data_IF_370943157122
#
_entry.id   IF_370943157122
#
_cell.length_a   1.000
_cell.length_b   1.000
_cell.length_c   1.000
_cell.angle_alpha   90.00
_cell.angle_beta   90.00
_cell.angle_gamma   90.00
#
_symmetry.space_group_name_H-M   'P 1'
#
loop_
_entity.id
_entity.type
_entity.pdbx_description
1 polymer ?
#
# COMPACT_ATOMS: atom_id res chain seq x y z
N UNK A 1 -10.43 -33.89 18.26
CA UNK A 1 -11.61 -33.23 18.90
C UNK A 1 -11.01 -31.98 19.24
N UNK A 2 -9.93 -32.16 20.25
CA UNK A 2 -9.51 -31.03 20.98
C UNK A 2 -8.54 -29.86 20.16
N UNK A 3 -7.93 -30.03 19.20
CA UNK A 3 -7.22 -29.19 18.09
C UNK A 3 -8.54 -28.06 17.27
N UNK A 4 -10.16 -28.97 16.96
CA UNK A 4 -10.67 -28.48 16.16
C UNK A 4 -11.42 -27.33 16.92
N UNK A 5 -11.82 -27.44 18.41
CA UNK A 5 -12.25 -26.80 19.14
C UNK A 5 -11.57 -25.75 19.52
N UNK A 6 -10.28 -25.20 19.98
CA UNK A 6 -9.34 -24.54 19.63
C UNK A 6 -9.24 -23.22 18.62
N UNK A 7 -9.37 -23.92 16.82
CA UNK A 7 -9.13 -23.46 16.09
C UNK A 7 -10.77 -22.36 16.20
N UNK A 8 -11.87 -22.93 15.98
CA UNK A 8 -12.74 -22.44 16.01
C UNK A 8 -13.09 -21.66 17.14
N UNK A 9 -12.28 -21.02 18.45
CA UNK A 9 -12.47 -20.05 19.44
C UNK A 9 -11.76 -19.09 18.95
N UNK A 10 -10.80 -19.56 17.86
CA UNK A 10 -9.90 -18.22 17.54
C UNK A 10 -10.05 -17.82 16.49
N UNK A 11 -11.26 -18.23 15.86
CA UNK A 11 -11.86 -17.71 14.45
C UNK A 11 -13.09 -16.45 14.98
N UNK A 12 -13.54 -16.92 16.29
CA UNK A 12 -14.81 -16.21 16.84
C UNK A 12 -14.29 -15.13 16.98
N UNK A 13 -12.96 -14.44 17.68
CA UNK A 13 -12.47 -12.95 18.39
C UNK A 13 -12.14 -12.25 17.17
N UNK A 14 -11.88 -12.44 16.30
CA UNK A 14 -12.04 -11.38 15.01
C UNK A 14 -13.32 -11.12 14.42
N UNK A 15 -14.20 -11.24 15.15
CA UNK A 15 -15.65 -10.78 15.10
C UNK A 15 -15.36 -9.57 15.48
N UNK A 16 -14.65 -8.03 14.45
CA UNK A 16 -15.12 -6.80 15.07
C UNK A 16 -16.33 -6.58 14.71
N UNK A 17 -17.42 -6.04 15.91
CA UNK A 17 -18.61 -5.88 15.31
C UNK A 17 -18.60 -5.08 13.96
N UNK A 18 -19.72 -5.79 13.30
CA UNK A 18 -20.05 -4.84 11.70
C UNK A 18 -19.97 -3.95 11.89
N UNK A 19 -20.22 -2.85 12.83
CA UNK A 19 -20.42 -1.81 13.16
C UNK A 19 -18.65 -0.69 13.07
N UNK A 20 -17.80 -1.95 13.58
CA UNK A 20 -16.00 -1.39 13.50
C UNK A 20 -15.50 -1.57 12.66
N UNK A 21 -15.73 -2.50 11.51
CA UNK A 21 -15.35 -3.03 10.12
C UNK A 21 -15.96 -1.75 9.10
N UNK A 22 -17.37 -1.44 9.31
CA UNK A 22 -18.08 -0.36 8.41
C UNK A 22 -17.30 0.74 8.83
N UNK A 23 -16.97 1.46 10.02
CA UNK A 23 -16.02 2.55 10.49
C UNK A 23 -14.70 2.87 10.19
N UNK A 24 -13.65 1.76 10.28
CA UNK A 24 -12.40 1.39 9.89
C UNK A 24 -12.80 1.63 8.17
N UNK A 25 -13.69 1.05 7.49
CA UNK A 25 -13.22 1.31 6.50
C UNK A 25 -13.59 2.73 5.51
N UNK A 26 -14.88 2.84 6.51
CA UNK A 26 -15.36 4.46 6.11
C UNK A 26 -14.58 5.88 6.12
N UNK A 27 -13.62 5.19 7.61
CA UNK A 27 -12.24 5.92 7.96
C UNK A 27 -11.45 5.97 6.65
N UNK A 28 -11.18 4.64 6.08
CA UNK A 28 -10.33 4.55 5.19
C UNK A 28 -10.79 5.12 3.69
N UNK A 29 -11.83 5.03 3.24
CA UNK A 29 -12.27 5.63 2.17
C UNK A 29 -12.38 7.18 2.03
N UNK A 30 -12.65 7.80 3.56
CA UNK A 30 -12.60 9.42 3.35
C UNK A 30 -11.15 9.94 3.53
N UNK A 31 -10.05 9.46 3.78
CA UNK A 31 -8.70 9.71 3.48
C UNK A 31 -8.18 9.10 1.95
N UNK A 32 -8.47 7.66 1.38
CA UNK A 32 -8.04 7.66 0.37
C UNK A 32 -8.87 8.22 -0.82
N UNK A 33 -9.73 8.28 -0.98
CA UNK A 33 -10.77 8.20 -2.07
C UNK A 33 -10.17 9.90 -2.31
N UNK A 34 -10.35 11.29 -1.09
CA UNK A 34 -9.59 12.41 -1.69
C UNK A 34 -8.27 12.29 -2.11
N UNK A 35 -7.47 11.74 -1.32
CA UNK A 35 -5.77 11.63 -1.51
C UNK A 35 -5.92 11.23 -2.95
N UNK A 36 -6.62 9.87 -3.31
CA UNK A 36 -6.38 9.34 -4.98
C UNK A 36 -7.21 10.90 -5.69
N UNK A 37 -8.41 11.32 -5.83
CA UNK A 37 -8.93 12.50 -6.55
C UNK A 37 -7.71 13.07 -6.15
N UNK A 38 -7.30 14.06 -5.56
CA UNK A 38 -6.52 15.38 -5.36
C UNK A 38 -5.18 14.91 -6.45
N UNK A 39 -4.49 13.58 -6.24
CA UNK A 39 -3.33 13.23 -6.61
C UNK A 39 -3.48 13.32 -8.68
N UNK A 40 -4.40 12.89 -9.00
CA UNK A 40 -5.55 12.44 -10.09
C UNK A 40 -6.02 14.18 -11.13
N UNK A 41 -6.25 14.78 -9.87
CA UNK A 41 -7.20 16.12 -10.40
C UNK A 41 -6.63 17.82 -10.24
N UNK A 42 -5.69 17.27 -9.00
CA UNK A 42 -5.24 18.17 -8.64
C UNK A 42 -4.78 19.11 -9.33
N UNK A 43 -3.99 18.93 -10.60
CA UNK A 43 -3.36 19.59 -11.40
C UNK A 43 -4.21 20.96 -12.10
N UNK A 44 -5.50 19.94 -12.59
CA UNK A 44 -6.76 20.48 -13.33
C UNK A 44 -7.15 21.43 -12.37
N UNK A 45 -7.43 21.57 -11.02
CA UNK A 45 -8.26 22.37 -9.65
C UNK A 45 -7.73 23.04 -8.89
N UNK A 46 -5.91 23.19 -9.19
CA UNK A 46 -5.64 23.91 -8.85
C UNK A 46 -5.43 23.62 -6.50
N UNK A 47 -5.16 25.23 -6.34
CA UNK A 47 -5.60 24.86 -4.77
C UNK A 47 -6.96 24.52 -4.14
N UNK A 48 -7.99 24.66 -5.16
CA UNK A 48 -9.05 24.34 -5.06
C UNK A 48 -9.39 23.13 -4.06
N UNK A 49 -8.49 21.92 -4.79
CA UNK A 49 -8.61 20.57 -4.96
C UNK A 49 -8.12 20.16 -3.20
N UNK A 50 -7.33 21.39 -2.68
CA UNK A 50 -7.11 20.89 -1.42
C UNK A 50 -8.08 20.59 0.08
N UNK A 51 -9.19 21.74 -0.56
CA UNK A 51 -10.65 21.43 0.60
C UNK A 51 -11.11 20.43 0.31
N UNK A 52 -10.36 19.03 -0.57
CA UNK A 52 -11.30 17.98 -0.54
C UNK A 52 -10.42 17.18 0.15
N UNK A 53 -9.20 17.08 0.56
CA UNK A 53 -8.48 16.60 1.90
C UNK A 53 -8.57 17.12 3.04
N UNK A 54 -9.47 17.63 3.15
CA UNK A 54 -9.51 18.46 4.62
C UNK A 54 -9.97 17.31 6.14
N UNK A 55 -11.28 16.26 5.55
CA UNK A 55 -11.46 15.65 5.93
C UNK A 55 -11.30 14.77 6.41
N UNK A 56 -9.60 14.01 5.74
CA UNK A 56 -8.89 13.10 5.76
C UNK A 56 -7.86 13.06 7.63
N UNK A 57 -7.15 14.36 7.68
CA UNK A 57 -6.64 14.51 8.99
C UNK A 57 -7.50 14.10 10.03
N UNK A 58 -9.04 14.78 10.41
CA UNK A 58 -9.45 14.07 11.47
C UNK A 58 -9.35 12.55 11.51
N UNK A 59 -10.32 11.89 10.07
CA UNK A 59 -10.59 10.66 9.98
C UNK A 59 -8.59 9.84 10.03
N UNK A 60 -7.68 10.41 9.83
CA UNK A 60 -6.15 9.54 10.29
C UNK A 60 -6.15 9.41 11.63
N UNK A 61 -6.33 11.05 12.31
CA UNK A 61 -6.42 11.02 13.57
C UNK A 61 -7.10 9.95 14.61
N UNK A 62 -8.19 9.60 14.35
CA UNK A 62 -9.53 8.52 14.59
C UNK A 62 -9.17 7.15 14.41
N UNK A 63 -8.68 6.86 12.88
CA UNK A 63 -7.80 5.87 12.81
C UNK A 63 -6.93 5.51 13.78
N UNK A 64 -5.56 6.40 14.20
CA UNK A 64 -5.02 6.18 15.12
C UNK A 64 -5.34 6.21 15.86
N UNK A 65 -6.12 6.28 16.99
CA UNK A 65 -6.49 6.38 18.21
C UNK A 65 -7.25 5.00 18.01
N UNK A 66 -7.89 4.33 17.14
CA UNK A 66 -8.41 3.24 17.18
C UNK A 66 -7.64 2.03 17.00
N UNK A 67 -6.39 2.69 16.28
CA UNK A 67 -5.68 1.33 16.39
C UNK A 67 -4.48 1.49 17.62
N UNK A 68 -4.18 2.24 18.32
CA UNK A 68 -3.91 2.00 19.47
C UNK A 68 -4.83 1.63 20.94
N UNK A 69 -6.13 1.87 20.61
CA UNK A 69 -7.18 1.15 21.73
C UNK A 69 -6.95 -0.48 21.66
N UNK A 70 -7.19 -0.68 20.10
CA UNK A 70 -7.45 -2.39 19.81
C UNK A 70 -6.18 -3.07 20.13
N UNK A 71 -4.62 -2.80 19.65
CA UNK A 71 -3.24 -2.64 19.08
C UNK A 71 -2.24 -2.44 20.55
N UNK A 72 -2.68 -2.49 21.66
CA UNK A 72 -2.41 -1.57 23.13
C UNK A 72 -1.18 -3.02 23.54
N UNK A 73 -1.57 -4.40 22.76
CA UNK A 73 -0.76 -5.24 23.66
C UNK A 73 0.16 -5.97 22.89
N UNK A 74 0.49 -4.83 21.46
CA UNK A 74 1.81 -5.41 20.75
C UNK A 74 2.80 -3.94 20.53
N UNK A 75 3.68 -3.90 21.19
CA UNK A 75 4.40 -2.95 21.18
C UNK A 75 4.59 -2.23 19.27
N UNK A 76 4.76 -3.67 18.93
CA UNK A 76 5.19 -3.81 17.35
C UNK A 76 4.45 -3.18 16.34
N UNK A 77 2.99 -3.79 16.98
CA UNK A 77 1.81 -3.01 15.88
C UNK A 77 2.22 -1.78 16.10
N UNK A 78 2.11 -1.07 17.57
CA UNK A 78 2.18 -0.09 17.64
C UNK A 78 3.27 1.45 17.02
N UNK A 79 4.46 1.02 16.83
CA UNK A 79 5.14 1.04 16.14
C UNK A 79 5.07 1.40 14.75
N UNK A 80 4.39 0.20 13.97
CA UNK A 80 4.17 -0.21 12.39
C UNK A 80 3.11 0.97 12.32
N UNK A 81 1.89 0.94 13.26
CA UNK A 81 0.53 1.89 13.30
C UNK A 81 1.19 3.70 13.02
N UNK A 82 1.74 3.94 13.84
CA UNK A 82 2.32 5.35 14.62
C UNK A 82 3.27 5.11 12.80
N UNK A 83 4.30 4.55 12.27
CA UNK A 83 4.80 5.05 11.27
C UNK A 83 3.69 5.35 9.36
N UNK A 84 2.99 4.51 9.93
CA UNK A 84 1.98 4.71 8.78
C UNK A 84 0.77 6.03 9.02
N UNK A 85 0.38 6.39 10.42
CA UNK A 85 -0.19 7.20 10.19
C UNK A 85 0.56 8.30 10.07
N UNK A 86 1.84 8.51 10.73
CA UNK A 86 2.32 9.73 10.53
C UNK A 86 2.73 9.78 8.84
N UNK A 87 2.83 8.95 7.80
CA UNK A 87 3.12 8.77 6.51
C UNK A 87 1.56 9.76 5.69
N UNK A 88 0.82 8.85 6.23
CA UNK A 88 -0.69 9.50 5.87
C UNK A 88 -1.28 10.84 6.03
N UNK A 89 -1.00 11.52 7.10
CA UNK A 89 -1.15 12.48 8.36
C UNK A 89 -0.66 13.30 7.47
N UNK A 90 0.81 13.20 7.10
CA UNK A 90 2.02 14.16 6.19
C UNK A 90 1.28 14.28 4.63
N UNK A 91 0.38 12.98 3.92
CA UNK A 91 0.34 13.24 2.48
C UNK A 91 -1.45 13.95 2.36
N UNK A 92 -1.82 13.90 3.48
CA UNK A 92 -3.49 15.16 3.71
C UNK A 92 -2.71 16.07 4.35
N UNK A 93 -1.67 16.36 4.79
CA UNK A 93 -1.23 17.98 5.57
C UNK A 93 -0.53 18.73 4.40
N UNK A 94 0.14 18.10 3.39
CA UNK A 94 1.14 19.09 2.31
C UNK A 94 0.68 20.31 1.88
N UNK A 95 -0.62 20.23 1.40
CA UNK A 95 -0.76 21.26 0.46
C UNK A 95 -1.39 22.05 1.80
N UNK A 96 -1.63 22.01 2.86
CA UNK A 96 -1.79 23.43 3.77
C UNK A 96 -0.42 23.46 4.19
N UNK A 97 0.30 23.18 4.38
CA UNK A 97 1.72 23.59 5.03
C UNK A 97 2.24 24.37 3.95
N UNK A 98 2.96 25.68 4.27
CA UNK A 98 3.51 26.71 3.79
C UNK A 98 5.34 26.19 3.47
N UNK A 99 5.35 25.25 2.38
CA UNK A 99 6.10 24.43 1.39
C UNK A 99 6.63 25.44 0.34
N UNK A 100 7.70 25.28 0.16
CA UNK A 100 8.32 25.62 -1.35
C UNK A 100 7.55 25.04 -2.56
N UNK A 101 7.36 25.31 -3.74
CA UNK A 101 6.83 24.58 -4.78
C UNK A 101 8.02 22.99 -5.23
N UNK A 102 7.44 22.35 -4.97
CA UNK A 102 8.52 21.21 -5.12
C UNK A 102 9.32 21.29 -6.31
N UNK A 103 8.63 21.47 -7.36
CA UNK A 103 9.44 21.54 -8.68
C UNK A 103 9.63 22.45 -9.40
N UNK A 104 9.93 24.14 -8.42
CA UNK A 104 10.56 25.27 -8.82
C UNK A 104 11.80 25.12 -8.60
N UNK A 105 13.27 25.54 -9.38
CA UNK A 105 14.31 25.28 -9.15
C UNK A 105 14.48 26.82 -8.54
N UNK A 106 15.28 26.76 -7.64
CA UNK A 106 15.51 28.17 -6.41
C UNK A 106 17.34 28.43 -6.51
N UNK A 107 18.17 27.45 -6.12
CA UNK A 107 19.52 27.11 -5.91
C UNK A 107 19.98 25.74 -6.00
N UNK A 108 21.19 25.57 -6.90
CA UNK A 108 21.73 23.92 -7.05
C UNK A 108 22.18 24.11 -5.27
N UNK A 109 22.09 22.85 -5.46
CA UNK A 109 23.62 22.01 -3.96
C UNK A 109 23.25 22.87 -2.68
N UNK A 110 22.82 23.44 -2.74
CA UNK A 110 22.36 24.13 -1.28
C UNK A 110 22.93 23.27 -0.20
N UNK A 111 23.33 22.96 0.65
CA UNK A 111 23.74 22.06 2.05
C UNK A 111 22.02 22.58 3.17
N UNK A 112 22.00 21.26 3.69
CA UNK A 112 21.03 21.47 4.54
C UNK A 112 21.27 22.34 5.82
N UNK A 113 20.45 23.39 6.14
CA UNK A 113 19.83 24.40 7.45
C UNK A 113 20.43 25.93 7.01
N UNK A 114 20.94 25.56 5.39
CA UNK A 114 21.65 27.08 4.38
C UNK A 114 20.54 27.93 4.13
N UNK A 115 20.88 29.29 4.69
CA UNK A 115 20.05 30.13 3.71
C UNK A 115 20.86 30.55 2.55
N UNK A 116 19.88 30.73 1.24
CA UNK A 116 19.91 31.20 0.22
C UNK A 116 19.11 31.77 -1.02
N UNK A 117 19.41 32.77 -1.29
CA UNK A 117 17.99 33.69 -1.67
C UNK A 117 17.00 34.12 -1.38
N UNK A 118 17.34 34.40 0.08
CA UNK A 118 16.53 34.77 1.15
C UNK A 118 15.56 33.49 1.73
N UNK A 119 15.54 32.59 1.30
CA UNK A 119 14.66 31.25 1.42
C UNK A 119 15.74 29.80 2.25
N UNK A 120 15.13 29.44 3.01
CA UNK A 120 15.61 28.80 3.65
C UNK A 120 15.76 27.10 3.44
N UNK A 121 16.89 26.25 3.06
CA UNK A 121 16.08 25.05 2.54
C UNK A 121 16.97 23.71 4.46
N UNK A 122 15.96 23.74 4.57
CA UNK A 122 15.87 22.65 6.23
C UNK A 122 16.57 21.76 5.64
N UNK A 123 16.43 20.68 4.35
CA UNK A 123 17.23 19.53 3.82
C UNK A 123 17.98 19.62 2.95
N UNK A 124 18.26 21.03 2.55
CA UNK A 124 18.87 21.14 1.14
C UNK A 124 18.10 21.18 0.06
N UNK A 125 19.23 21.59 -1.06
CA UNK A 125 18.58 21.69 -2.57
C UNK A 125 19.04 20.28 -3.27
N UNK A 126 18.45 19.78 -5.02
CA UNK A 126 19.23 18.93 -5.29
C UNK A 126 19.85 19.56 -6.44
N UNK A 127 20.29 18.69 -7.51
CA UNK A 127 21.35 19.15 -8.20
C UNK A 127 20.60 20.26 -9.34
N UNK A 128 19.38 20.42 -9.32
CA UNK A 128 18.52 20.82 -10.09
C UNK A 128 17.98 22.24 -9.52
N UNK A 129 18.09 22.20 -8.36
CA UNK A 129 17.72 23.59 -7.50
C UNK A 129 16.96 23.56 -6.69
N UNK A 130 15.43 22.18 -6.69
CA UNK A 130 14.78 22.15 -5.83
C UNK A 130 14.33 21.83 -4.59
N UNK A 131 13.78 22.25 -3.74
CA UNK A 131 13.88 21.82 -2.18
C UNK A 131 13.88 20.32 -1.93
N UNK A 132 14.81 19.55 -0.88
CA UNK A 132 14.48 18.22 -0.82
C UNK A 132 13.11 18.05 0.44
N UNK A 133 13.43 19.15 0.78
CA UNK A 133 11.91 18.96 1.76
C UNK A 133 10.40 18.84 1.76
N UNK A 134 10.52 19.80 0.70
CA UNK A 134 8.85 20.05 0.16
C UNK A 134 8.97 18.71 -0.92
N UNK A 135 10.05 18.37 -1.65
CA UNK A 135 9.71 17.41 -2.55
C UNK A 135 9.56 15.81 -1.70
N UNK A 136 10.02 15.27 -0.73
CA UNK A 136 10.12 14.28 0.15
C UNK A 136 8.22 14.65 0.65
N UNK A 137 7.79 15.34 1.12
CA UNK A 137 6.81 15.51 1.41
C UNK A 137 5.72 14.94 0.37
N UNK A 138 5.88 15.56 -0.59
CA UNK A 138 4.85 16.04 -1.66
C UNK A 138 5.20 14.37 -2.13
N UNK A 139 5.73 13.88 -2.29
CA UNK A 139 6.23 12.92 -3.10
C UNK A 139 5.48 11.42 -2.05
N UNK A 140 5.28 11.32 -0.83
CA UNK A 140 4.82 10.82 0.32
C UNK A 140 3.21 10.59 -0.45
N UNK A 141 2.14 11.65 -0.95
CA UNK A 141 0.99 11.13 -1.64
C UNK A 141 1.17 10.34 -3.13
N UNK A 142 2.10 10.75 -3.42
CA UNK A 142 2.54 9.74 -4.88
C UNK A 142 2.80 8.31 -4.48
N UNK A 143 3.85 8.05 -4.00
CA UNK A 143 4.20 6.86 -3.14
C UNK A 143 2.93 5.83 -2.70
N UNK A 144 1.92 7.00 -1.68
CA UNK A 144 0.86 6.25 -1.18
C UNK A 144 -0.19 5.90 -1.73
N UNK A 145 -0.48 6.70 -2.97
CA UNK A 145 -1.69 6.62 -3.65
C UNK A 145 -1.54 5.18 -4.92
N UNK A 146 -0.04 5.40 -5.25
CA UNK A 146 0.12 4.44 -6.58
C UNK A 146 0.17 2.90 -5.51
N UNK A 147 0.71 2.98 -4.30
CA UNK A 147 1.17 1.64 -3.60
C UNK A 147 -0.62 1.47 -3.43
N UNK A 148 -0.75 1.86 -2.65
CA UNK A 148 -2.61 1.28 -2.20
C UNK A 148 -3.12 1.28 -3.06
N UNK A 149 -3.49 2.03 -4.13
CA UNK A 149 -4.12 1.33 -5.58
C UNK A 149 -3.75 -0.08 -5.95
N UNK A 150 -2.58 0.21 -6.71
CA UNK A 150 -1.79 -0.98 -6.80
C UNK A 150 -2.58 -2.72 -6.97
N UNK A 151 -1.93 -2.12 -4.85
CA UNK A 151 -2.08 -3.54 -3.87
C UNK A 151 -3.68 -3.97 -3.79
N UNK A 152 -4.38 -2.61 -3.59
CA UNK A 152 -5.87 -2.92 -3.70
C UNK A 152 -6.39 -3.49 -4.83
N UNK A 153 -5.76 -3.31 -6.57
CA UNK A 153 -6.56 -3.78 -7.57
C UNK A 153 -5.72 -5.56 -7.52
N UNK A 154 -4.38 -5.61 -7.35
CA UNK A 154 -4.11 -7.08 -7.21
C UNK A 154 -4.91 -7.91 -6.53
N UNK A 155 -5.35 -7.14 -4.92
CA UNK A 155 -6.03 -7.76 -3.99
C UNK A 155 -7.86 -8.45 -5.13
N UNK A 156 -8.49 -7.17 -5.42
CA UNK A 156 -9.70 -7.55 -5.87
C UNK A 156 -9.29 -8.94 -6.92
N UNK A 157 -8.59 -8.80 -8.29
CA UNK A 157 -7.99 -9.57 -9.09
C UNK A 157 -7.42 -10.74 -8.53
N UNK A 158 -6.84 -10.92 -7.72
CA UNK A 158 -5.93 -12.51 -6.97
C UNK A 158 -6.30 -12.66 -6.12
N UNK A 159 -7.53 -12.39 -4.91
CA UNK A 159 -9.00 -12.83 -4.08
C UNK A 159 -9.64 -13.34 -4.99
N UNK A 160 -10.15 -12.29 -5.80
CA UNK A 160 -11.32 -13.29 -7.09
C UNK A 160 -10.90 -14.36 -7.87
N UNK A 161 -9.59 -14.47 -8.10
CA UNK A 161 -9.07 -15.72 -9.08
C UNK A 161 -9.14 -16.72 -8.20
N UNK A 162 -8.11 -16.42 -6.74
CA UNK A 162 -8.74 -17.71 -5.66
C UNK A 162 -9.37 -17.84 -5.02
N UNK A 163 -10.37 -17.06 -5.10
CA UNK A 163 -12.10 -17.68 -5.15
C UNK A 163 -12.76 -18.56 -5.44
N UNK A 164 -12.56 -18.11 -6.66
CA UNK A 164 -13.02 -19.24 -7.98
C UNK A 164 -12.38 -20.30 -8.15
N UNK A 165 -10.98 -19.65 -8.33
CA UNK A 165 -10.68 -21.59 -7.91
C UNK A 165 -10.84 -22.55 -7.15
N UNK A 166 -10.47 -22.07 -5.67
CA UNK A 166 -9.97 -23.14 -4.92
C UNK A 166 -11.93 -23.50 -4.30
N UNK A 167 -12.99 -22.50 -4.69
CA UNK A 167 -14.15 -22.71 -4.60
C UNK A 167 -14.99 -23.58 -5.13
N UNK A 168 -14.76 -23.47 -6.73
CA UNK A 168 -15.16 -23.91 -8.14
C UNK A 168 -14.21 -25.23 -8.10
N UNK A 169 -13.28 -25.04 -8.27
CA UNK A 169 -12.46 -26.47 -8.42
C UNK A 169 -12.22 -26.54 -10.18
N UNK A 170 -11.85 -27.94 -10.02
CA UNK A 170 -12.19 -28.47 -11.69
C UNK A 170 -10.84 -27.41 -12.53
N UNK A 171 -11.55 -27.66 -13.71
CA UNK A 171 -11.17 -26.91 -14.61
C UNK A 171 -10.90 -25.09 -14.84
N UNK A 172 -11.67 -24.52 -13.59
CA UNK A 172 -11.51 -23.23 -13.26
C UNK A 172 -10.36 -23.12 -12.54
N UNK A 173 -9.93 -24.20 -12.01
CA UNK A 173 -8.52 -24.27 -11.19
C UNK A 173 -7.72 -24.28 -11.72
N UNK A 174 -7.66 -25.37 -12.47
CA UNK A 174 -6.33 -25.86 -13.39
C UNK A 174 -6.01 -24.41 -13.97
N UNK A 175 -7.17 -23.81 -14.88
CA UNK A 175 -6.98 -22.39 -15.92
C UNK A 175 -6.31 -21.85 -15.06
N UNK A 176 -6.93 -21.04 -13.95
CA UNK A 176 -6.40 -20.04 -13.20
C UNK A 176 -4.95 -20.19 -12.41
N UNK A 177 -5.03 -21.44 -12.58
CA UNK A 177 -3.59 -21.56 -11.60
C UNK A 177 -2.66 -21.96 -13.06
N UNK A 178 -2.89 -22.16 -13.74
CA UNK A 178 -1.79 -21.96 -14.91
C UNK A 178 -1.93 -21.16 -15.41
N UNK A 179 -2.43 -20.00 -15.62
CA UNK A 179 -2.10 -18.61 -16.02
C UNK A 179 -1.47 -18.23 -14.70
N UNK A 180 -1.51 -18.64 -13.57
CA UNK A 180 -0.71 -17.72 -12.79
C UNK A 180 0.69 -18.22 -12.57
N UNK A 181 1.04 -19.49 -12.26
CA UNK A 181 2.03 -20.20 -12.62
C UNK A 181 2.88 -20.00 -13.55
N UNK A 182 2.60 -19.74 -15.22
CA UNK A 182 3.31 -18.38 -15.77
C UNK A 182 3.65 -17.58 -15.87
N UNK A 183 3.11 -16.73 -15.13
CA UNK A 183 3.31 -15.64 -14.13
C UNK A 183 4.27 -15.08 -13.62
N UNK A 184 4.29 -16.45 -12.62
CA UNK A 184 5.31 -16.86 -11.44
C UNK A 184 6.62 -17.43 -11.62
N UNK A 185 6.70 -17.97 -12.94
CA UNK A 185 7.67 -18.08 -13.29
C UNK A 185 8.99 -17.54 -14.15
N UNK A 186 8.30 -15.77 -14.06
CA UNK A 186 9.18 -15.17 -14.19
C UNK A 186 9.94 -14.37 -13.18
N UNK A 187 10.71 -13.84 -12.63
CA UNK A 187 10.89 -12.92 -11.55
C UNK A 187 10.37 -11.75 -12.01
N UNK A 188 9.87 -11.17 -10.73
CA UNK A 188 9.46 -10.25 -10.29
C UNK A 188 9.39 -8.91 -10.98
N UNK A 189 10.91 -8.62 -11.00
CA UNK A 189 11.44 -7.21 -11.48
C UNK A 189 11.05 -7.06 -13.17
N UNK A 190 11.61 -8.57 -13.57
CA UNK A 190 11.78 -8.67 -15.01
C UNK A 190 10.41 -8.31 -15.50
N UNK A 191 9.65 -9.37 -15.23
CA UNK A 191 8.62 -9.03 -15.81
C UNK A 191 7.44 -7.72 -15.58
N UNK A 192 7.72 -7.03 -14.55
CA UNK A 192 7.60 -5.55 -14.43
C UNK A 192 8.68 -4.45 -15.80
N UNK A 193 8.89 -5.35 -15.64
CA UNK A 193 10.04 -3.90 -16.50
C UNK A 193 9.13 -4.18 -18.28
N UNK A 194 9.23 -5.76 -18.35
CA UNK A 194 9.06 -6.16 -19.72
C UNK A 194 7.36 -5.96 -19.77
N UNK A 195 6.27 -5.83 -18.78
CA UNK A 195 5.52 -5.39 -19.38
C UNK A 195 5.36 -3.96 -19.36
N UNK A 196 6.17 -3.16 -19.01
CA UNK A 196 6.05 -1.49 -18.96
C UNK A 196 7.17 -1.33 -20.54
N UNK A 197 7.70 -2.28 -20.44
CA UNK A 197 8.07 -1.98 -22.19
C UNK A 197 7.22 -2.21 -23.40
N UNK A 198 6.42 -2.76 -23.17
CA UNK A 198 5.81 -3.25 -24.61
C UNK A 198 4.45 -2.19 -24.13
N UNK A 199 3.99 -1.91 -22.97
CA UNK A 199 2.56 -1.48 -23.16
C UNK A 199 3.01 0.49 -23.12
N UNK A 200 4.58 0.84 -22.24
CA UNK A 200 4.57 2.48 -22.49
C UNK A 200 4.74 2.43 -21.03
N UNK A 201 5.10 3.72 -20.52
CA UNK A 201 5.20 3.84 -19.13
C UNK A 201 4.60 5.32 -18.49
N UNK A 202 3.60 4.49 -18.17
CA UNK A 202 2.30 5.58 -17.42
C UNK A 202 2.13 4.88 -15.80
N UNK A 203 1.27 6.01 -15.29
CA UNK A 203 0.52 5.26 -13.95
C UNK A 203 -0.38 3.99 -14.38
N UNK A 204 -0.99 4.02 -14.80
CA UNK A 204 -2.20 3.05 -15.14
C UNK A 204 -1.66 1.73 -15.98
N UNK A 205 -0.09 1.54 -16.89
CA UNK A 205 0.25 0.61 -16.94
C UNK A 205 1.14 -0.13 -15.93
N UNK A 206 1.58 0.99 -14.99
CA UNK A 206 2.29 0.41 -13.39
C UNK A 206 1.51 -0.35 -12.58
N UNK A 207 0.12 0.12 -12.87
CA UNK A 207 -1.11 -0.66 -12.13
C UNK A 207 -1.07 -1.95 -12.77
N UNK A 208 -0.99 -2.12 -14.10
CA UNK A 208 -1.28 -3.36 -14.76
C UNK A 208 -0.40 -4.53 -14.21
N UNK A 209 0.88 -3.59 -14.79
CA UNK A 209 2.82 -4.89 -14.31
C UNK A 209 2.51 -4.97 -13.31
N UNK A 210 2.10 -4.58 -11.83
CA UNK A 210 1.97 -4.81 -10.42
C UNK A 210 1.04 -5.64 -10.24
N UNK A 211 -0.03 -5.36 -10.61
CA UNK A 211 -1.21 -6.42 -10.43
C UNK A 211 -1.10 -8.11 -11.28
N UNK A 212 -0.54 -8.20 -12.92
CA UNK A 212 0.38 -9.46 -12.85
C UNK A 212 1.29 -10.06 -12.61
N UNK A 213 1.89 -9.12 -11.30
CA UNK A 213 3.32 -9.77 -10.47
C UNK A 213 2.58 -10.29 -9.26
N UNK A 214 1.41 -9.44 -8.67
CA UNK A 214 1.54 -9.52 -7.24
C UNK A 214 0.09 -10.60 -7.31
N UNK A 215 -0.92 -10.26 -8.22
CA UNK A 215 -2.00 -11.01 -7.97
C UNK A 215 -2.03 -12.26 -8.06
N UNK A 216 -0.96 -12.96 -8.63
CA UNK A 216 -1.03 -14.51 -8.40
C UNK A 216 -1.07 -15.04 -6.83
N UNK A 217 0.24 -14.49 -6.39
CA UNK A 217 0.72 -14.58 -5.42
C UNK A 217 -0.57 -15.01 -4.17
N UNK A 218 -1.53 -13.54 -4.69
CA UNK A 218 -2.07 -13.39 -3.15
C UNK A 218 -3.60 -14.55 -4.13
N UNK A 219 -3.63 -15.13 -5.22
CA UNK A 219 -4.77 -16.05 -5.54
C UNK A 219 -4.28 -17.13 -5.53
N UNK A 220 -2.69 -17.55 -4.61
CA UNK A 220 -2.17 -18.98 -4.13
C UNK A 220 -2.94 -19.20 -2.99
N UNK A 221 -2.68 -17.66 -1.81
CA UNK A 221 -3.49 -17.63 -0.27
C UNK A 221 -4.65 -17.98 -0.67
N UNK A 222 -5.60 -17.28 -1.20
CA UNK A 222 -6.74 -17.35 -1.10
C UNK A 222 -7.36 -18.77 -1.47
N UNK A 223 -6.73 -18.96 -2.36
CA UNK A 223 -7.20 -20.48 -3.04
C UNK A 223 -6.87 -21.53 -1.86
N UNK A 224 -5.65 -21.77 -1.46
CA UNK A 224 -5.62 -22.45 -0.12
C UNK A 224 -6.75 -22.65 0.91
N UNK A 225 -6.83 -21.02 1.36
CA UNK A 225 -8.00 -20.76 2.39
C UNK A 225 -9.37 -20.65 2.12
N UNK A 226 -9.73 -20.81 0.68
CA UNK A 226 -11.21 -21.22 0.16
C UNK A 226 -11.02 -22.82 -0.21
N UNK A 227 -10.24 -23.54 0.00
CA UNK A 227 -10.27 -24.93 -0.20
C UNK A 227 -10.51 -25.78 1.85
N UNK A 228 -9.77 -24.98 2.06
CA UNK A 228 -9.92 -25.19 3.45
C UNK A 228 -11.21 -24.73 4.28
N UNK A 229 -11.23 -23.67 4.00
CA UNK A 229 -12.85 -22.64 4.16
C UNK A 229 -14.27 -24.30 3.85
N UNK A 230 -13.88 -24.27 2.53
CA UNK A 230 -15.21 -25.17 1.57
C UNK A 230 -15.74 -26.52 2.77
N UNK A 231 -14.44 -27.22 3.31
CA UNK A 231 -15.20 -27.90 4.21
C UNK A 231 -15.88 -28.25 5.03
N UNK A 232 -15.84 -26.81 5.90
CA UNK A 232 -16.25 -26.45 7.19
C UNK A 232 -17.64 -26.18 6.82
N UNK A 233 -18.47 -27.01 8.18
CA UNK A 233 -20.42 -26.91 8.38
C UNK A 233 -20.96 -25.82 7.76
N UNK A 234 -20.41 -24.62 7.84
CA UNK A 234 -20.94 -23.36 7.56
C UNK A 234 -21.13 -22.96 6.72
N UNK A 235 -20.22 -23.84 5.40
CA UNK A 235 -20.28 -23.25 3.81
C UNK A 235 -21.34 -24.70 3.35
N UNK A 236 -21.11 -25.43 3.94
CA UNK A 236 -21.92 -27.03 3.80
C UNK A 236 -23.33 -26.70 3.83
N UNK A 237 -23.38 -26.00 5.44
CA UNK A 237 -24.70 -25.43 5.75
C UNK A 237 -25.50 -24.63 4.36
N UNK A 238 -24.83 -23.41 3.94
CA UNK A 238 -25.27 -22.73 2.99
C UNK A 238 -25.64 -23.23 2.01
N UNK A 239 -25.05 -24.34 1.40
CA UNK A 239 -24.74 -25.28 -0.08
C UNK A 239 -26.40 -25.84 0.38
N UNK A 240 -26.51 -26.88 1.78
CA UNK A 240 -27.49 -27.53 1.58
C UNK A 240 -29.13 -26.06 1.45
N UNK A 241 -29.31 -25.49 2.13
CA UNK A 241 -29.83 -24.17 2.00
C UNK A 241 -30.11 -23.65 0.62
N UNK A 242 -29.52 -23.91 -0.48
CA UNK A 242 -29.32 -24.00 -1.93
C UNK A 242 -29.05 -22.63 -2.25
N UNK A 243 -27.54 -22.01 -1.35
CA UNK A 243 -27.40 -20.47 -1.86
C UNK A 243 -26.40 -20.11 -3.13
N UNK A 244 -26.65 -19.58 -3.82
CA UNK A 244 -25.90 -19.21 -4.83
C UNK A 244 -24.38 -19.07 -4.45
N UNK A 245 -23.40 -19.95 -5.62
CA UNK A 245 -21.78 -20.03 -5.37
C UNK A 245 -21.12 -18.53 -5.26
N UNK A 246 -21.66 -17.76 -5.67
CA UNK A 246 -21.15 -16.00 -5.84
C UNK A 246 -21.64 -15.77 -4.07
N UNK A 247 -22.41 -16.08 -3.65
CA UNK A 247 -22.85 -15.33 -2.49
C UNK A 247 -21.85 -16.18 -1.53
N UNK A 248 -21.99 -17.53 -0.97
CA UNK A 248 -21.44 -18.22 -0.58
C UNK A 248 -19.76 -17.68 -0.59
N UNK A 249 -19.09 -17.66 -1.60
CA UNK A 249 -17.75 -17.31 -1.57
C UNK A 249 -17.67 -15.68 -0.93
N UNK A 250 -18.64 -14.75 -1.21
CA UNK A 250 -18.34 -13.16 -0.97
C UNK A 250 -18.83 -13.07 0.59
N UNK A 251 -19.94 -13.94 0.94
CA UNK A 251 -20.41 -13.39 1.95
C UNK A 251 -20.56 -14.28 3.45
N UNK A 252 -19.99 -15.93 2.85
CA UNK A 252 -19.72 -17.21 3.92
C UNK A 252 -18.85 -16.97 3.88
N UNK A 253 -17.75 -17.21 3.12
CA UNK A 253 -16.04 -17.57 3.05
C UNK A 253 -15.64 -15.96 2.83
N UNK A 254 -15.54 -14.98 2.22
CA UNK A 254 -14.66 -14.38 1.85
C UNK A 254 -14.35 -13.97 3.85
N UNK A 255 -15.87 -13.06 4.44
CA UNK A 255 -15.32 -12.69 5.52
C UNK A 255 -14.58 -13.34 6.86
N UNK A 256 -14.90 -14.57 6.80
CA UNK A 256 -14.55 -15.75 7.41
C UNK A 256 -12.65 -16.07 7.49
N UNK A 257 -12.14 -15.90 6.08
CA UNK A 257 -10.93 -15.68 6.04
C UNK A 257 -10.86 -14.30 6.25
N UNK A 258 -11.25 -13.32 6.89
CA UNK A 258 -10.33 -11.95 6.32
C UNK A 258 -9.13 -12.08 7.39
N UNK A 259 -8.37 -12.07 8.47
CA UNK A 259 -7.60 -12.07 9.17
C UNK A 259 -6.28 -12.68 8.89
N UNK A 260 -5.91 -13.68 7.66
CA UNK A 260 -4.74 -13.92 7.38
C UNK A 260 -4.92 -12.87 6.09
N UNK A 261 -6.08 -12.66 5.81
CA UNK A 261 -5.74 -11.75 4.17
C UNK A 261 -5.59 -10.49 4.79
N UNK A 262 -5.97 -9.67 5.67
CA UNK A 262 -5.54 -8.44 6.37
C UNK A 262 -3.90 -7.87 6.87
N UNK A 263 -3.37 -9.47 7.22
CA UNK A 263 -1.81 -9.54 7.55
C UNK A 263 -1.01 -9.44 6.24
N UNK A 264 -1.50 -10.44 4.96
CA UNK A 264 -0.61 -10.60 4.13
C UNK A 264 -1.15 -9.43 2.97
N UNK A 265 -2.05 -8.48 2.82
CA UNK A 265 -2.23 -7.14 2.48
C UNK A 265 -1.38 -5.98 3.37
N UNK A 266 -0.96 -5.91 4.27
CA UNK A 266 0.21 -5.28 5.22
C UNK A 266 1.57 -5.34 4.28
N UNK A 267 1.55 -6.56 4.49
CA UNK A 267 3.08 -7.13 3.75
C UNK A 267 3.18 -6.58 2.25
N UNK A 268 2.36 -6.97 1.40
CA UNK A 268 1.89 -7.18 0.05
C UNK A 268 1.82 -5.05 -0.09
N UNK A 269 1.55 -3.90 0.87
CA UNK A 269 1.78 -2.81 0.58
C UNK A 269 3.15 -2.46 0.77
N UNK A 270 3.77 -2.86 1.57
CA UNK A 270 5.46 -2.86 1.50
C UNK A 270 5.78 -3.45 0.47
N UNK A 271 6.27 -4.70 -0.15
CA UNK A 271 7.02 -5.12 -1.22
C UNK A 271 6.17 -4.58 -2.80
N UNK A 272 5.10 -4.24 -2.61
CA UNK A 272 4.54 -3.07 -3.96
C UNK A 272 4.97 -1.85 -3.71
N UNK A 273 5.10 -1.07 -2.83
CA UNK A 273 5.92 0.16 -2.40
C UNK A 273 7.45 -0.12 -3.04
N UNK A 274 7.97 -1.07 -2.33
CA UNK A 274 9.47 -1.31 -3.05
C UNK A 274 9.55 -1.53 -4.46
N UNK A 275 8.44 -2.36 -5.07
CA UNK A 275 8.24 -2.28 -6.25
C UNK A 275 8.25 -1.60 -7.36
N UNK A 276 7.14 -0.27 -7.14
CA UNK A 276 6.81 0.59 -7.68
C UNK A 276 8.50 1.86 -7.56
N UNK A 277 8.78 1.85 -6.22
CA UNK A 277 10.21 2.59 -5.84
C UNK A 277 11.27 2.18 -6.77
N UNK A 278 11.43 0.95 -6.50
CA UNK A 278 12.54 0.53 -7.72
C UNK A 278 12.20 0.34 -9.23
N UNK A 279 11.28 0.76 -9.59
CA UNK A 279 10.69 1.14 -11.05
C UNK A 279 11.30 1.99 -11.10
N UNK A 280 10.77 3.37 -10.66
CA UNK A 280 10.95 4.44 -10.83
C UNK A 280 11.88 4.69 -10.79
N UNK A 281 13.40 4.41 -9.96
CA UNK A 281 14.36 4.51 -9.69
C UNK A 281 15.46 3.77 -10.88
N UNK A 282 14.73 2.59 -11.81
CA UNK A 282 15.11 2.27 -12.48
C UNK A 282 14.73 3.65 -14.06
N UNK A 283 14.27 4.05 -14.05
CA UNK A 283 13.33 5.28 -14.85
C UNK A 283 12.76 4.63 -15.16
N UNK A 284 11.47 3.51 -14.96
CA UNK A 284 10.39 2.67 -15.98
C UNK A 284 9.35 3.17 -14.93
N UNK A 285 9.01 3.94 -13.68
CA UNK A 285 8.30 4.26 -13.24
C UNK A 285 7.47 5.59 -13.65
N UNK A 286 7.10 6.41 -12.88
CA UNK A 286 6.43 7.95 -12.96
C UNK A 286 7.37 8.95 -13.31
N UNK A 287 6.58 9.41 -14.33
CA UNK A 287 7.85 10.42 -14.69
C UNK A 287 8.10 11.94 -14.26
N UNK A 288 8.97 12.77 -14.94
CA UNK A 288 9.58 14.15 -14.33
C UNK A 288 8.39 14.52 -14.53
N UNK A 289 8.08 15.64 -13.71
CA UNK A 289 8.41 16.65 -13.08
C UNK A 289 8.36 16.62 -11.62
N UNK A 290 7.03 15.40 -11.35
CA UNK A 290 6.45 15.11 -10.04
C UNK A 290 7.13 14.72 -9.36
N UNK A 291 6.76 14.69 -7.65
CA UNK A 291 8.06 14.48 -6.85
C UNK A 291 7.68 13.15 -6.54
N UNK A 292 8.49 11.90 -6.89
CA UNK A 292 8.61 10.85 -6.20
C UNK A 292 9.75 10.57 -5.39
N UNK A 293 10.06 9.29 -4.71
CA UNK A 293 10.92 9.09 -3.65
C UNK A 293 12.04 7.98 -4.75
N UNK A 294 11.84 7.08 -5.59
CA UNK A 294 12.39 6.75 -6.58
C UNK A 294 12.90 7.36 -7.17
N UNK A 295 12.50 8.35 -7.88
CA UNK A 295 12.76 9.89 -8.93
C UNK A 295 14.03 10.66 -7.99
N UNK A 296 13.72 10.76 -6.87
CA UNK A 296 14.85 11.36 -6.04
C UNK A 296 16.18 10.72 -5.40
N UNK A 297 15.91 9.79 -5.24
CA UNK A 297 17.12 8.40 -5.33
C UNK A 297 17.82 8.21 -6.15
N UNK A 298 17.29 7.93 -7.88
CA UNK A 298 17.89 8.10 -9.15
C UNK A 298 18.55 9.35 -9.04
N UNK A 299 17.80 10.32 -8.99
CA UNK A 299 18.42 11.89 -9.50
C UNK A 299 19.71 12.34 -8.14
N UNK A 300 19.32 11.78 -6.78
CA UNK A 300 20.57 12.36 -5.63
C UNK A 300 21.93 10.98 -6.35
N UNK A 301 21.43 9.86 -6.69
CA UNK A 301 22.82 9.10 -6.82
C UNK A 301 23.85 9.14 -7.07
N UNK A 302 24.24 9.90 -7.90
CA UNK A 302 25.35 10.47 -8.69
C UNK A 302 26.08 11.82 -7.67
N UNK A 303 25.37 12.65 -7.06
CA UNK A 303 25.61 13.59 -6.05
C UNK A 303 26.53 13.02 -4.23
N UNK A 304 25.56 11.79 -4.62
CA UNK A 304 25.49 11.08 -3.28
C UNK A 304 27.32 10.40 -3.00
N UNK A 305 27.76 10.35 -4.30
CA UNK A 305 29.59 10.41 -4.32
C UNK A 305 30.14 10.47 -3.63
N UNK A 306 29.43 12.13 -3.55
CA UNK A 306 30.48 13.32 -2.22
C UNK A 306 29.61 13.34 -1.39
N UNK A 307 30.50 12.75 -0.18
CA UNK A 307 29.42 13.04 1.05
C UNK A 307 29.18 14.00 1.57
N UNK A 308 29.83 15.18 0.92
CA UNK A 308 29.04 16.67 1.47
C UNK A 308 27.44 16.71 1.05
N UNK A 309 26.97 15.74 -0.22
CA UNK A 309 25.77 15.67 -0.89
C UNK A 309 24.80 14.40 -0.48
N UNK A 310 25.43 13.48 0.19
CA UNK A 310 24.70 12.41 0.21
C UNK A 310 23.03 12.57 1.37
N UNK A 311 22.74 13.39 1.71
CA UNK A 311 21.52 13.79 2.07
C UNK A 311 20.54 14.36 1.22
N UNK A 312 21.21 14.25 -0.34
CA UNK A 312 19.90 13.80 -1.58
C UNK A 312 19.18 12.22 -2.06
N UNK A 313 20.36 11.60 -1.56
CA UNK A 313 20.01 9.97 -1.33
C UNK A 313 19.31 9.73 -0.10
N UNK A 314 20.17 9.84 0.91
CA UNK A 314 19.80 9.42 2.68
C UNK A 314 18.35 10.29 2.71
N UNK A 315 17.66 11.18 2.74
CA UNK A 315 16.42 11.74 3.01
C UNK A 315 15.49 10.58 2.13
N UNK A 316 15.22 10.83 1.06
CA UNK A 316 13.73 10.16 0.55
C UNK A 316 14.18 8.35 0.36
N UNK A 317 15.58 7.86 0.32
CA UNK A 317 15.93 6.59 1.20
C UNK A 317 15.14 6.37 2.32
N UNK A 318 15.57 6.88 3.82
CA UNK A 318 15.36 6.92 4.75
C UNK A 318 13.58 6.97 5.13
N UNK A 319 12.80 7.74 4.10
CA UNK A 319 11.43 8.46 3.92
C UNK A 319 10.55 6.82 3.38
N UNK A 320 11.26 6.47 2.20
CA UNK A 320 10.77 5.39 1.55
C UNK A 320 10.81 3.87 3.01
N UNK A 321 12.05 3.77 3.27
CA UNK A 321 12.22 2.67 4.43
C UNK A 321 11.72 2.47 5.74
N UNK A 322 10.74 3.82 5.87
CA UNK A 322 10.15 4.16 6.82
C UNK A 322 8.80 3.74 7.03
N UNK A 323 8.27 3.88 5.49
CA UNK A 323 7.02 3.17 5.25
C UNK A 323 6.98 2.31 5.40
N UNK A 324 8.12 1.27 4.50
CA UNK A 324 7.91 0.09 4.84
C UNK A 324 8.04 -1.18 5.45
N UNK A 325 8.40 -0.23 6.70
CA UNK A 325 9.30 -0.58 8.17
C UNK A 325 7.92 -0.54 8.94
N UNK A 326 6.86 0.84 8.69
CA UNK A 326 5.11 0.53 9.33
C UNK A 326 4.59 -0.50 8.61
N UNK A 327 4.37 -0.63 7.18
CA UNK A 327 4.01 -1.57 7.44
C UNK A 327 3.84 -3.15 7.62
N UNK A 328 5.43 -3.40 7.69
CA UNK A 328 6.09 -5.17 8.12
C UNK A 328 5.87 -4.84 9.36
N UNK A 329 6.22 -4.29 10.47
CA UNK A 329 5.24 -4.55 11.80
C UNK A 329 4.46 -4.40 12.23
N UNK A 330 3.35 -3.29 11.35
CA UNK A 330 1.90 -3.27 11.79
C UNK A 330 1.34 -5.23 11.35
N UNK A 331 2.08 -5.86 10.23
CA UNK A 331 1.74 -6.97 9.65
C UNK A 331 2.17 -8.09 10.46
N UNK A 332 3.41 -7.81 11.77
CA UNK A 332 3.79 -8.70 12.45
C UNK A 332 3.13 -8.95 13.65
N UNK A 333 2.90 -7.07 13.60
CA UNK A 333 2.23 -7.34 15.62
C UNK A 333 0.84 -7.68 15.17
N UNK A 334 -0.02 -7.88 13.80
CA UNK A 334 -1.40 -8.43 14.19
C UNK A 334 -0.91 -9.66 14.03
N UNK A 335 -0.04 -10.35 13.39
CA UNK A 335 0.29 -11.44 13.40
C UNK A 335 0.53 -12.25 14.92
N UNK A 336 1.25 -11.56 15.92
CA UNK A 336 1.59 -11.59 17.45
C UNK A 336 0.50 -11.79 17.95
N UNK A 337 -0.20 -10.71 17.92
CA UNK A 337 -2.03 -10.71 18.47
C UNK A 337 -2.45 -11.90 18.12
N UNK A 338 -2.70 -12.31 17.18
CA UNK A 338 -3.68 -13.25 16.84
C UNK A 338 -2.88 -15.01 17.27
N UNK A 339 -1.38 -14.60 17.47
CA UNK A 339 -0.96 -16.08 18.31
C UNK A 339 -1.02 -16.19 19.61
N UNK A 340 -0.84 -15.17 19.94
CA UNK A 340 -1.15 -15.66 21.23
C UNK A 340 -2.50 -15.55 21.90
N UNK A 341 -3.38 -15.10 21.43
CA UNK A 341 -5.66 -15.88 21.38
C UNK A 341 -5.65 -16.93 21.03
#
# INVERSE_FOLDING_TARGET
MMLTALCDSRLRRWNWPLSTAQTVGGLIALIWLPLMSYVLLGTALGRAASYILLPGIPAVLALYIMALRSWRESTIAMVGVTLICFWLLVAVAVPYLPLLDPNKPLAPLVAPGTVKNGVLFVLGSDMRGRDILSRTLWGCQRVLVWGITATLVAYIVGAGLGLIGGYLGGWWDEAVSFVCNVLLSFPVMVLLILILNVLGRSGFNILIAVTCSTAPMIMRIVRGLALDAKTRDYVQAAQTRGEHPVWIMLVELLPNVRGPLIVDACLRLGYTTVAITTLTFLGMGLQPPDPDWGLMIKEGAPAALLWKYSYMLIVPALSVSSLILGFNLTADGIREMSARD
#
